data_IF_135727455175
#
_entry.id   IF_135727455175
#
_cell.length_a   1.000
_cell.length_b   1.000
_cell.length_c   1.000
_cell.angle_alpha   90.00
_cell.angle_beta   90.00
_cell.angle_gamma   90.00
#
_symmetry.space_group_name_H-M   'P 1'
#
loop_
_entity.id
_entity.type
_entity.pdbx_description
1 polymer ?
#
# COMPACT_ATOMS: atom_id res chain seq x y z
N UNK A 1 -10.97 -24.15 8.89
CA UNK A 1 -10.05 -23.19 8.67
C UNK A 1 -10.80 -22.07 8.77
N UNK A 2 -10.76 -20.84 9.53
CA UNK A 2 -11.83 -19.84 9.26
C UNK A 2 -10.92 -19.07 8.15
N UNK A 3 -11.49 -18.58 6.92
CA UNK A 3 -10.92 -17.76 5.89
C UNK A 3 -10.52 -16.96 6.09
N UNK A 4 -9.02 -15.74 5.97
CA UNK A 4 -9.00 -14.77 6.26
C UNK A 4 -9.84 -13.63 5.27
N UNK A 5 -10.41 -12.63 6.27
CA UNK A 5 -10.97 -12.09 5.31
C UNK A 5 -10.14 -11.48 4.12
N UNK A 6 -10.63 -11.24 2.83
CA UNK A 6 -9.82 -10.53 1.79
C UNK A 6 -9.35 -9.03 2.21
N UNK A 7 -7.82 -8.83 2.35
CA UNK A 7 -8.04 -7.65 2.54
C UNK A 7 -6.64 -6.66 1.47
N UNK A 8 -6.20 -7.24 0.50
CA UNK A 8 -5.06 -7.04 0.06
C UNK A 8 -5.78 -6.89 -1.46
N UNK A 9 -5.60 -6.02 -2.17
CA UNK A 9 -6.08 -5.63 -3.67
C UNK A 9 -5.00 -5.37 -4.96
N UNK A 10 -5.24 -5.51 -6.07
CA UNK A 10 -4.42 -5.10 -6.98
C UNK A 10 -4.49 -3.19 -7.31
N UNK A 11 -3.63 -2.59 -7.94
CA UNK A 11 -4.40 -1.65 -9.14
C UNK A 11 -4.65 -1.29 -10.54
N UNK A 12 -5.57 -1.54 -11.16
CA UNK A 12 -5.81 -1.04 -12.52
C UNK A 12 -5.63 0.47 -12.55
N UNK A 13 -4.82 0.92 -13.74
CA UNK A 13 -5.08 2.14 -13.79
C UNK A 13 -5.20 2.40 -15.44
N UNK A 14 -5.81 3.46 -15.67
CA UNK A 14 -6.37 3.62 -16.77
C UNK A 14 -5.84 5.20 -17.88
N UNK A 15 -5.40 4.63 -18.50
CA UNK A 15 -4.68 6.70 -19.14
C UNK A 15 -5.60 6.27 -20.96
N UNK A 16 -5.17 7.27 -21.60
CA UNK A 16 -5.92 7.12 -22.81
C UNK A 16 -5.89 6.23 -23.84
N UNK A 17 -4.39 5.76 -23.82
CA UNK A 17 -3.33 5.73 -25.00
C UNK A 17 -2.68 4.16 -23.94
N UNK A 18 -3.01 3.88 -22.67
CA UNK A 18 -2.30 2.52 -21.80
C UNK A 18 -2.94 2.28 -20.70
N UNK A 19 -2.56 0.75 -20.24
CA UNK A 19 -3.45 0.52 -19.23
C UNK A 19 -2.45 -0.44 -18.51
N UNK A 20 -2.85 0.12 -17.12
CA UNK A 20 -1.96 -1.37 -16.22
C UNK A 20 -2.46 -1.77 -15.09
N UNK A 21 -2.45 -3.36 -15.75
CA UNK A 21 -2.91 -3.83 -14.75
C UNK A 21 -2.06 -4.69 -13.69
N UNK A 22 -2.91 -5.29 -12.31
CA UNK A 22 -1.57 -5.92 -11.55
C UNK A 22 -1.07 -4.81 -10.86
N UNK A 23 -0.85 -4.24 -10.66
CA UNK A 23 -0.04 -2.79 -10.76
C UNK A 23 0.08 -2.68 -8.92
N UNK A 24 0.94 -3.05 -8.26
CA UNK A 24 1.57 -3.32 -7.22
C UNK A 24 0.31 -3.83 -6.64
N UNK A 25 0.29 -3.80 -4.89
CA UNK A 25 -0.79 -4.00 -4.20
C UNK A 25 -1.63 -2.64 -3.37
N UNK A 26 -2.69 -2.67 -2.96
CA UNK A 26 -3.54 -1.48 -2.29
C UNK A 26 -4.46 -2.43 -1.57
N UNK A 27 -5.01 -2.04 -0.37
CA UNK A 27 -5.73 -2.51 0.76
C UNK A 27 -6.48 -0.86 1.09
N UNK A 28 -7.60 -1.26 1.83
CA UNK A 28 -8.31 -0.28 2.65
C UNK A 28 -7.62 0.32 3.77
N UNK A 29 -8.24 1.06 4.71
CA UNK A 29 -7.95 1.57 6.23
C UNK A 29 -9.22 1.76 6.36
N UNK A 30 -9.53 1.55 7.70
CA UNK A 30 -11.08 2.34 8.57
C UNK A 30 -10.01 3.30 9.38
N UNK A 31 -10.43 4.56 9.20
CA UNK A 31 -10.24 5.63 10.19
C UNK A 31 -11.07 5.83 11.62
N UNK A 32 -11.74 4.79 11.65
CA UNK A 32 -13.15 5.00 12.82
C UNK A 32 -14.66 6.17 12.15
N UNK A 33 -13.79 7.09 11.25
CA UNK A 33 -15.28 8.03 11.04
C UNK A 33 -15.19 7.90 8.65
N UNK A 34 -14.00 7.26 8.36
CA UNK A 34 -14.05 6.95 7.01
C UNK A 34 -13.20 6.18 6.69
N UNK A 35 -13.63 5.38 5.37
CA UNK A 35 -12.55 4.43 4.74
C UNK A 35 -11.58 5.07 3.69
N UNK A 36 -10.28 5.13 3.28
CA UNK A 36 -9.76 5.16 2.73
C UNK A 36 -8.92 4.31 1.78
N UNK A 37 -8.50 4.39 0.92
CA UNK A 37 -7.67 3.47 -0.02
C UNK A 37 -6.57 4.16 0.15
N UNK A 38 -5.59 2.71 0.26
CA UNK A 38 -3.67 2.73 -0.04
C UNK A 38 -3.36 1.84 -0.65
N UNK A 39 -2.16 2.36 -1.09
CA UNK A 39 -1.18 2.03 -2.25
C UNK A 39 0.61 2.58 -2.12
N UNK A 40 1.28 2.20 -3.02
CA UNK A 40 2.59 2.45 -2.56
C UNK A 40 2.79 3.92 -3.64
N UNK A 41 3.54 4.85 -3.01
CA UNK A 41 3.64 5.85 -3.83
C UNK A 41 4.67 5.64 -5.49
N UNK A 42 5.57 4.63 -5.16
CA UNK A 42 6.43 4.68 -5.98
C UNK A 42 5.68 3.87 -7.66
N UNK A 43 4.16 3.65 -7.43
CA UNK A 43 3.85 3.21 -8.60
C UNK A 43 3.87 4.32 -9.56
N UNK A 44 3.87 5.74 -9.13
CA UNK A 44 4.47 6.68 -10.38
C UNK A 44 5.38 6.40 -11.03
N UNK A 45 6.51 5.38 -10.89
CA UNK A 45 7.97 5.26 -11.83
C UNK A 45 7.21 4.36 -12.61
N UNK A 46 6.23 3.99 -13.14
CA UNK A 46 5.52 3.41 -13.74
C UNK A 46 4.97 4.66 -15.04
N UNK A 47 4.19 5.36 -14.21
CA UNK A 47 3.63 6.58 -14.91
C UNK A 47 4.40 7.34 -16.10
N UNK A 48 5.56 7.87 -14.79
CA UNK A 48 6.94 8.18 -15.51
C UNK A 48 7.07 7.75 -16.99
N UNK A 49 7.36 6.82 -16.85
CA UNK A 49 8.24 5.56 -17.63
C UNK A 49 7.15 5.63 -19.14
N UNK A 50 6.07 5.22 -18.96
CA UNK A 50 5.23 5.18 -20.11
C UNK A 50 3.97 5.91 -20.11
N UNK A 51 3.47 7.03 -19.22
CA UNK A 51 2.36 7.79 -19.45
C UNK A 51 2.67 9.33 -19.54
N UNK A 52 4.37 9.81 -19.05
CA UNK A 52 4.83 11.07 -19.23
C UNK A 52 4.41 11.23 -17.91
N UNK A 53 4.05 10.69 -16.90
CA UNK A 53 4.28 11.93 -15.52
C UNK A 53 5.29 12.42 -14.67
N UNK A 54 5.38 13.37 -14.49
CA UNK A 54 6.25 14.51 -14.04
C UNK A 54 6.70 14.73 -12.77
N UNK A 55 5.33 14.31 -11.73
CA UNK A 55 5.15 14.44 -10.24
C UNK A 55 4.00 13.70 -9.87
N UNK A 56 3.52 13.36 -8.37
CA UNK A 56 2.71 13.15 -8.07
C UNK A 56 1.36 13.72 -8.03
N UNK A 57 0.83 13.24 -9.32
CA UNK A 57 -0.39 14.38 -9.82
C UNK A 57 -0.78 13.07 -10.82
N UNK A 58 -2.34 13.12 -11.52
CA UNK A 58 -2.42 12.40 -11.94
C UNK A 58 -2.40 12.87 -13.35
N UNK A 59 -1.71 12.66 -14.35
CA UNK A 59 -1.25 13.52 -15.57
C UNK A 59 -1.87 13.88 -16.82
N UNK A 60 -2.26 14.61 -17.47
CA UNK A 60 -2.95 14.68 -19.03
C UNK A 60 -3.30 13.02 -19.20
N UNK A 61 -4.30 12.79 -19.90
CA UNK A 61 -4.78 11.24 -20.24
C UNK A 61 -4.87 10.49 -19.19
N UNK A 62 -5.40 10.79 -17.65
CA UNK A 62 -5.60 9.66 -17.13
C UNK A 62 -6.90 9.58 -16.56
N UNK A 63 -7.61 8.36 -17.62
CA UNK A 63 -9.00 7.84 -17.45
C UNK A 63 -9.72 7.48 -16.34
N UNK A 64 -8.86 6.50 -15.57
CA UNK A 64 -9.46 6.00 -14.25
C UNK A 64 -8.47 5.21 -13.35
N UNK A 65 -8.76 4.93 -12.22
CA UNK A 65 -8.14 4.46 -10.55
C UNK A 65 -9.20 3.29 -10.57
N UNK A 66 -8.85 1.89 -10.50
CA UNK A 66 -9.81 0.70 -9.55
C UNK A 66 -8.78 0.26 -9.06
N UNK A 67 -9.10 -0.53 -7.50
CA UNK A 67 -8.83 -1.50 -7.08
C UNK A 67 -9.47 -2.51 -7.15
N UNK A 68 -9.43 -3.64 -6.82
CA UNK A 68 -9.88 -4.87 -7.35
C UNK A 68 -8.80 -6.27 -6.86
N UNK A 69 -10.17 -6.48 -6.19
CA UNK A 69 -9.66 -8.58 -5.72
C UNK A 69 -8.62 -9.21 -6.80
N UNK A 70 -7.80 -9.65 -6.99
CA UNK A 70 -7.06 -10.73 -7.72
C UNK A 70 -7.75 -11.90 -8.16
N UNK A 71 -8.16 -12.48 -7.57
CA UNK A 71 -9.06 -13.48 -7.75
C UNK A 71 -10.42 -13.21 -8.06
N UNK A 72 -11.07 -12.19 -7.43
CA UNK A 72 -12.69 -12.10 -8.24
C UNK A 72 -12.59 -10.72 -9.29
N UNK A 73 -11.90 -10.35 -9.66
CA UNK A 73 -11.58 -8.92 -10.47
C UNK A 73 -12.86 -8.01 -10.69
N UNK A 74 -14.24 -8.49 -10.73
CA UNK A 74 -15.58 -7.78 -10.85
C UNK A 74 -16.02 -6.98 -9.33
N UNK A 75 -15.15 -7.52 -8.47
CA UNK A 75 -15.19 -6.98 -7.28
C UNK A 75 -13.92 -5.99 -7.39
N UNK A 76 -14.49 -4.67 -7.68
CA UNK A 76 -13.63 -3.31 -7.71
C UNK A 76 -14.24 -1.90 -6.94
N UNK A 77 -13.49 -1.37 -6.23
CA UNK A 77 -13.52 -0.17 -5.63
C UNK A 77 -12.69 1.02 -6.89
N UNK A 78 -13.66 2.27 -7.33
CA UNK A 78 -13.00 3.37 -7.98
C UNK A 78 -12.75 4.30 -7.07
N UNK A 79 -11.57 4.78 -7.65
CA UNK A 79 -10.95 5.90 -6.62
C UNK A 79 -11.48 6.91 -7.51
N UNK A 80 -11.70 7.82 -6.65
CA UNK A 80 -12.14 9.44 -6.85
C UNK A 80 -11.26 10.41 -7.00
N UNK A 81 -10.26 10.06 -6.16
CA UNK A 81 -8.92 11.00 -6.14
C UNK A 81 -7.80 10.46 -5.79
N UNK A 82 -6.46 11.81 -5.34
CA UNK A 82 -5.56 11.16 -4.61
C UNK A 82 -5.54 12.65 -3.63
N UNK A 83 -5.60 12.11 -2.59
CA UNK A 83 -5.66 12.89 -1.17
C UNK A 83 -4.39 13.66 -1.20
N UNK A 84 -3.23 13.18 -0.97
CA UNK A 84 -1.92 13.56 -1.02
C UNK A 84 -1.29 13.83 -2.14
N UNK A 85 -2.03 14.13 -3.10
CA UNK A 85 -1.46 14.95 -4.88
C UNK A 85 -0.73 16.00 -4.13
N UNK A 86 0.69 16.03 -4.97
CA UNK A 86 1.30 17.33 -4.76
C UNK A 86 2.15 17.08 -6.29
N UNK A 87 2.01 18.37 -7.02
CA UNK A 87 2.36 18.68 -8.55
C UNK A 87 3.22 19.14 -8.19
N UNK A 88 4.26 19.44 -6.90
CA UNK A 88 5.39 20.05 -6.50
C UNK A 88 6.54 19.28 -6.13
N UNK A 89 5.89 17.37 -5.65
CA UNK A 89 6.57 16.34 -5.48
C UNK A 89 6.86 16.00 -6.59
N UNK A 90 8.59 15.61 -7.12
CA UNK A 90 9.09 15.01 -7.91
C UNK A 90 8.80 13.52 -7.87
N UNK A 91 8.79 12.75 -8.25
CA UNK A 91 8.53 11.07 -8.61
C UNK A 91 9.91 10.53 -7.81
N UNK A 92 9.68 10.03 -6.80
CA UNK A 92 11.18 9.15 -6.22
C UNK A 92 11.46 8.13 -6.80
N UNK A 93 12.33 7.57 -6.32
CA UNK A 93 13.23 6.55 -6.63
C UNK A 93 12.73 5.73 -5.44
N UNK A 94 12.65 4.25 -5.33
CA UNK A 94 12.09 3.45 -4.63
C UNK A 94 12.77 3.25 -3.23
N UNK A 95 14.40 3.75 -3.25
CA UNK A 95 15.35 3.89 -1.80
C UNK A 95 15.62 5.30 -1.46
N UNK A 96 14.39 6.64 -1.90
CA UNK A 96 14.88 7.75 -1.54
C UNK A 96 13.12 8.15 -0.98
N UNK A 97 12.24 7.07 -1.37
CA UNK A 97 10.78 7.41 -0.91
C UNK A 97 11.05 6.87 0.75
N UNK A 98 11.17 5.72 0.87
CA UNK A 98 11.13 5.02 2.04
C UNK A 98 9.76 5.73 3.14
N UNK A 99 10.31 6.59 3.82
CA UNK A 99 9.26 7.33 4.81
C UNK A 99 7.91 7.62 4.19
N UNK A 100 7.63 8.56 2.98
CA UNK A 100 7.05 8.68 2.33
C UNK A 100 6.33 8.35 1.15
N UNK A 101 6.51 6.68 1.29
CA UNK A 101 6.09 5.79 -0.02
C UNK A 101 4.53 5.44 0.51
N UNK A 102 3.53 6.46 0.30
CA UNK A 102 2.24 6.11 0.86
C UNK A 102 1.43 6.84 0.03
N UNK A 103 0.75 6.34 -0.83
CA UNK A 103 -0.33 7.14 -1.50
C UNK A 103 -1.65 7.24 -0.93
N UNK A 104 -2.38 8.13 -1.01
CA UNK A 104 -4.44 7.77 0.36
C UNK A 104 -4.97 8.15 -0.87
N UNK A 105 -5.93 7.54 -0.98
CA UNK A 105 -6.80 7.51 -2.23
C UNK A 105 -8.19 7.60 -1.82
N UNK A 106 -9.13 8.41 -2.22
CA UNK A 106 -10.61 8.64 -2.12
C UNK A 106 -11.16 7.66 -2.63
N UNK A 107 -12.14 7.17 -1.92
CA UNK A 107 -12.99 5.89 -2.63
C UNK A 107 -14.21 6.01 -3.02
N UNK A 108 -14.61 5.02 -3.95
CA UNK A 108 -16.59 5.43 -3.83
C UNK A 108 -16.91 4.46 -2.80
N UNK A 109 -18.32 5.22 -1.90
CA UNK A 109 -18.75 4.56 -0.93
C UNK A 109 -19.06 3.17 -0.67
N UNK A 110 -19.55 2.57 -1.99
CA UNK A 110 -19.44 1.11 -1.98
C UNK A 110 -18.68 0.32 -1.74
N UNK A 111 -18.31 0.10 -0.75
CA UNK A 111 -17.25 -0.96 -0.08
C UNK A 111 -17.84 -2.22 0.49
N UNK A 112 -18.03 -3.49 -0.57
CA UNK A 112 -18.68 -4.40 0.14
C UNK A 112 -17.48 -5.09 -0.03
N UNK A 113 -17.41 -6.23 1.25
CA UNK A 113 -16.63 -7.25 1.08
C UNK A 113 -15.59 -7.43 1.59
N UNK A 114 -14.63 -6.01 1.32
CA UNK A 114 -13.16 -5.92 1.59
C UNK A 114 -13.36 -5.55 3.01
N UNK A 115 -12.32 -5.98 3.73
CA UNK A 115 -12.07 -5.73 5.09
C UNK A 115 -11.13 -4.43 5.35
N UNK A 116 -11.87 -3.32 5.74
CA UNK A 116 -10.62 -2.21 6.02
C UNK A 116 -9.79 -2.28 7.02
N UNK A 117 -8.49 -2.02 7.45
CA UNK A 117 -7.69 -2.39 8.00
C UNK A 117 -7.68 -1.27 9.09
N UNK A 118 -7.71 -1.70 10.45
CA UNK A 118 -7.80 -0.55 11.85
C UNK A 118 -6.07 -0.45 12.03
N UNK A 119 -5.77 1.31 12.09
CA UNK A 119 -4.59 1.69 12.20
C UNK A 119 -3.55 0.99 13.98
N UNK A 120 -2.42 0.88 13.59
CA UNK A 120 -1.77 1.03 15.14
C UNK A 120 -1.06 2.07 15.37
N UNK A 121 -0.93 2.87 16.35
CA UNK A 121 -0.59 3.90 16.36
C UNK A 121 0.18 3.87 17.53
N UNK A 122 0.51 2.83 18.25
CA UNK A 122 2.07 2.70 18.98
C UNK A 122 3.07 1.65 17.75
N UNK A 123 4.53 2.22 17.51
CA UNK A 123 5.23 2.44 17.18
C UNK A 123 5.93 0.45 17.01
N UNK A 124 6.44 -0.18 16.03
CA UNK A 124 6.68 -1.63 15.84
C UNK A 124 8.05 -1.55 16.85
N UNK A 125 8.31 -2.16 18.00
CA UNK A 125 9.12 -2.70 18.59
C UNK A 125 10.44 -3.25 18.42
N UNK A 126 11.53 -3.08 18.41
CA UNK A 126 12.86 -4.25 17.98
C UNK A 126 12.58 -5.51 18.33
N UNK A 127 12.77 -6.35 17.39
CA UNK A 127 12.40 -7.76 17.40
C UNK A 127 11.11 -8.04 17.63
N UNK A 128 10.16 -7.28 17.47
CA UNK A 128 8.69 -7.65 17.38
C UNK A 128 8.37 -8.21 15.53
N UNK A 129 7.74 -9.01 15.78
CA UNK A 129 7.15 -9.71 14.81
C UNK A 129 6.21 -9.18 13.80
N UNK A 130 5.62 -8.77 12.99
CA UNK A 130 5.08 -8.39 11.96
C UNK A 130 5.18 -9.21 10.54
N UNK A 131 3.32 -9.08 9.94
CA UNK A 131 3.54 -9.87 8.53
C UNK A 131 3.11 -9.24 7.92
N UNK A 132 3.50 -9.12 6.49
CA UNK A 132 3.27 -8.54 5.35
C UNK A 132 2.51 -9.59 4.71
N UNK A 133 1.34 -9.06 4.02
CA UNK A 133 -0.06 -9.84 3.28
C UNK A 133 0.44 -8.86 2.40
N UNK A 134 0.05 -9.69 0.92
CA UNK A 134 -0.07 -9.31 -0.20
C UNK A 134 0.38 -10.10 -1.49
N UNK A 135 0.34 -10.04 -2.87
CA UNK A 135 0.33 -10.36 -4.10
C UNK A 135 1.71 -10.33 -4.31
N UNK A 136 2.26 -11.64 -5.07
CA UNK A 136 3.29 -11.13 -5.78
C UNK A 136 3.46 -10.75 -7.55
N UNK A 137 4.69 -10.64 -8.09
CA UNK A 137 4.30 -10.50 -9.35
C UNK A 137 3.72 -11.70 -10.12
N UNK A 138 4.02 -12.17 -10.12
CA UNK A 138 3.94 -14.16 -11.00
C UNK A 138 3.31 -14.87 -9.81
N UNK A 139 2.54 -14.59 -8.70
CA UNK A 139 2.03 -15.04 -7.83
C UNK A 139 0.71 -16.42 -8.60
N UNK A 140 0.58 -17.61 -8.61
CA UNK A 140 -0.13 -18.51 -8.75
C UNK A 140 -1.51 -18.83 -7.58
N UNK A 141 -1.05 -19.14 -6.51
CA UNK A 141 -1.90 -19.16 -5.61
C UNK A 141 -3.53 -18.39 -5.64
N UNK A 142 -4.34 -19.14 -4.95
CA UNK A 142 -5.69 -18.54 -4.72
C UNK A 142 -5.76 -17.80 -3.29
N UNK A 143 -4.54 -16.98 -3.06
CA UNK A 143 -4.65 -16.82 -1.46
C UNK A 143 -3.33 -15.87 -1.33
N UNK A 144 -3.48 -14.37 -1.17
CA UNK A 144 -1.76 -13.69 -1.33
C UNK A 144 -1.46 -14.19 -0.02
N UNK A 145 0.28 -14.05 -0.32
CA UNK A 145 1.43 -14.42 0.72
C UNK A 145 1.24 -13.85 1.71
N UNK A 146 1.46 -14.36 2.86
CA UNK A 146 1.72 -14.10 4.01
C UNK A 146 3.26 -14.01 4.47
N UNK A 147 3.33 -12.94 4.43
CA UNK A 147 5.81 -13.19 5.02
C UNK A 147 5.66 -12.50 6.39
N UNK A 148 6.40 -13.38 6.98
CA UNK A 148 6.67 -13.04 8.50
C UNK A 148 8.05 -12.42 8.75
N UNK A 149 8.14 -11.08 9.18
CA UNK A 149 8.68 -9.90 9.65
C UNK A 149 9.14 -9.64 10.83
N UNK A 150 11.00 -10.14 10.96
CA UNK A 150 10.94 -9.45 12.66
C UNK A 150 11.92 -8.17 12.46
N UNK A 151 10.88 -6.76 13.48
CA UNK A 151 11.96 -5.96 13.77
C UNK A 151 13.32 -5.86 13.81
N UNK A 152 14.13 -5.91 12.52
CA UNK A 152 15.60 -5.42 13.42
C UNK A 152 15.79 -4.05 13.58
N UNK A 153 15.26 -3.15 13.10
CA UNK A 153 15.50 -1.40 13.42
C UNK A 153 14.48 -0.71 13.31
N UNK A 154 13.90 0.45 14.01
CA UNK A 154 13.21 0.91 14.06
C UNK A 154 13.41 2.69 13.86
N UNK A 155 13.31 3.27 13.02
CA UNK A 155 13.31 4.89 12.52
C UNK A 155 12.54 5.86 13.01
N UNK A 156 11.28 5.37 13.51
CA UNK A 156 10.01 6.23 13.88
C UNK A 156 9.31 6.09 12.23
N UNK A 157 9.79 6.87 10.97
CA UNK A 157 8.92 6.81 10.17
C UNK A 157 9.39 5.60 9.31
N UNK A 158 9.96 5.02 9.14
CA UNK A 158 10.13 3.64 9.03
C UNK A 158 10.83 2.06 9.72
N UNK A 159 10.72 1.25 8.96
CA UNK A 159 11.47 0.02 9.98
C UNK A 159 12.37 -0.73 8.67
N UNK A 160 13.30 -1.10 9.06
CA UNK A 160 14.08 -2.11 8.61
C UNK A 160 13.76 -3.60 9.56
N UNK A 161 13.18 -4.63 7.96
CA UNK A 161 12.80 -5.64 9.08
C UNK A 161 13.54 -6.90 8.16
N UNK A 162 13.53 -7.84 8.90
CA UNK A 162 14.38 -8.80 8.71
C UNK A 162 13.21 -10.35 8.20
N UNK A 163 13.13 -10.48 6.91
CA UNK A 163 12.00 -11.68 6.41
C UNK A 163 12.89 -13.02 7.14
N UNK A 164 11.28 -13.14 7.66
CA UNK A 164 11.52 -14.61 8.22
C UNK A 164 11.38 -16.07 7.32
N UNK A 165 10.22 -15.59 6.53
CA UNK A 165 9.84 -16.81 5.54
C UNK A 165 10.81 -17.29 4.72
N UNK A 166 10.67 -18.22 3.94
CA UNK A 166 12.11 -18.65 2.76
C UNK A 166 11.40 -18.22 1.87
N UNK A 167 9.89 -17.15 1.60
CA UNK A 167 9.63 -16.76 0.09
C UNK A 167 10.75 -16.23 -0.62
N UNK A 168 10.91 -15.85 -1.96
CA UNK A 168 11.95 -15.41 -2.67
C UNK A 168 11.73 -14.97 -3.45
N UNK A 169 10.03 -14.49 -3.87
CA UNK A 169 9.30 -14.00 -4.81
C UNK A 169 8.33 -12.23 -4.00
N UNK A 170 9.58 -11.70 -4.10
CA UNK A 170 9.40 -9.80 -3.31
C UNK A 170 9.02 -9.13 -4.50
N UNK A 171 9.46 -9.36 -5.39
CA UNK A 171 8.59 -8.63 -6.65
C UNK A 171 7.14 -8.34 -6.69
N UNK A 172 6.94 -7.24 -6.82
CA UNK A 172 5.27 -6.88 -7.29
C UNK A 172 4.66 -6.72 -5.98
N UNK A 173 5.02 -6.99 -4.50
CA UNK A 173 4.73 -6.83 -3.41
C UNK A 173 4.51 -5.51 -2.72
N UNK A 174 5.24 -4.61 -3.19
CA UNK A 174 4.85 -3.04 -3.31
C UNK A 174 3.51 -2.34 -2.93
N UNK A 175 3.14 -2.06 -1.90
CA UNK A 175 2.07 -1.34 -1.64
C UNK A 175 1.35 -2.45 -0.64
N UNK A 176 2.02 -3.61 -0.55
CA UNK A 176 1.33 -4.72 0.54
C UNK A 176 1.11 -3.73 2.37
N UNK A 177 0.17 -4.57 2.95
CA UNK A 177 -0.35 -3.96 4.13
C UNK A 177 0.75 -4.70 4.94
N UNK A 178 1.25 -4.44 6.04
CA UNK A 178 1.78 -4.86 7.04
C UNK A 178 1.06 -4.68 8.28
N UNK A 179 1.29 -5.97 9.03
CA UNK A 179 0.06 -6.24 10.22
C UNK A 179 0.75 -6.67 11.68
N UNK A 180 0.42 -6.23 12.70
CA UNK A 180 0.99 -7.28 13.94
C UNK A 180 -0.28 -8.53 14.40
N UNK A 181 0.40 -8.95 15.54
CA UNK A 181 -0.30 -9.94 15.43
C UNK A 181 -1.73 -10.16 15.65
N UNK A 182 -2.18 -9.04 16.06
CA UNK A 182 -3.42 -8.39 16.71
C UNK A 182 -4.59 -8.09 15.05
N UNK A 183 -3.80 -8.15 13.83
CA UNK A 183 -4.33 -7.52 12.53
C UNK A 183 -4.29 -6.21 12.79
N UNK A 184 -3.59 -5.29 13.29
CA UNK A 184 -3.56 -3.83 13.07
C UNK A 184 -2.63 -3.48 12.37
N UNK A 185 -2.76 -2.17 11.28
CA UNK A 185 -2.14 -2.19 10.35
C UNK A 185 -0.70 -0.99 11.15
N UNK A 186 0.70 -1.51 10.93
CA UNK A 186 1.92 -1.44 11.62
C UNK A 186 2.56 -0.41 10.36
N UNK A 187 2.46 -0.61 8.87
CA UNK A 187 3.19 -0.04 7.87
C UNK A 187 2.75 -0.68 6.76
N UNK A 188 3.64 0.20 5.16
CA UNK A 188 3.65 -0.68 4.20
C UNK A 188 4.73 -1.11 3.40
N UNK A 189 4.58 -1.85 2.76
CA UNK A 189 5.38 -2.42 1.99
C UNK A 189 6.24 -1.35 1.24
N UNK A 190 7.51 -1.16 1.34
CA UNK A 190 8.12 0.42 0.28
C UNK A 190 9.54 -0.46 -0.53
N UNK A 191 9.76 -1.38 -0.23
CA UNK A 191 10.87 -1.93 -1.36
C UNK A 191 11.99 -2.83 -0.01
N UNK A 192 13.24 -2.72 -0.50
CA UNK A 192 14.45 -3.48 0.06
C UNK A 192 15.45 -2.72 0.27
N UNK A 193 16.73 -2.61 1.23
CA UNK A 193 18.08 -2.81 1.07
C UNK A 193 18.73 -3.50 1.14
N UNK A 194 19.46 -4.41 0.86
CA UNK A 194 20.19 -4.96 0.67
C UNK A 194 19.52 -6.28 0.92
N UNK A 195 19.62 -6.87 2.30
CA UNK A 195 18.61 -8.59 2.72
C UNK A 195 17.92 -7.89 3.41
N UNK A 196 17.27 -6.28 3.71
CA UNK A 196 16.31 -6.28 5.07
C UNK A 196 15.23 -5.63 3.95
N UNK A 197 13.85 -6.15 3.95
CA UNK A 197 12.46 -5.27 4.13
C UNK A 197 12.43 -3.81 4.85
N UNK A 198 12.08 -2.92 3.68
CA UNK A 198 11.81 -1.70 4.45
C UNK A 198 10.06 -1.44 4.31
N UNK A 199 9.64 -1.45 5.43
CA UNK A 199 8.26 -1.25 5.63
C UNK A 199 8.20 0.91 6.04
N UNK A 200 7.36 1.48 5.37
CA UNK A 200 7.06 2.46 5.35
C UNK A 200 6.22 2.66 6.97
N UNK A 201 6.26 3.38 8.38
CA UNK A 201 5.69 3.22 9.09
C UNK A 201 3.93 4.28 8.99
N UNK A 202 2.68 3.76 9.62
CA UNK A 202 2.10 4.43 9.30
C UNK A 202 1.83 5.81 9.94
N UNK A 203 3.04 6.11 10.57
CA UNK A 203 3.20 7.82 11.06
C UNK A 203 3.33 8.96 10.08
N UNK A 204 3.56 8.44 8.90
CA UNK A 204 3.58 9.01 8.08
C UNK A 204 1.90 9.23 7.42
N UNK A 205 1.40 8.19 7.20
CA UNK A 205 -0.11 7.90 7.07
C UNK A 205 -0.54 9.15 8.05
N UNK A 206 -0.53 9.10 9.80
CA UNK A 206 -0.60 9.85 10.19
C UNK A 206 -0.90 11.45 9.51
N UNK A 207 0.50 11.56 9.80
CA UNK A 207 1.00 13.35 9.10
C UNK A 207 0.48 13.66 8.25
N UNK A 208 0.17 12.74 7.63
CA UNK A 208 -1.26 12.99 5.82
C UNK A 208 -2.54 13.76 6.66
N UNK A 209 -2.88 12.59 6.85
CA UNK A 209 -4.39 12.57 7.23
C UNK A 209 -4.44 14.00 8.28
N UNK A 210 -3.71 14.15 9.11
CA UNK A 210 -3.71 15.71 10.04
C UNK A 210 -3.50 16.68 9.12
N UNK A 211 -2.22 16.59 7.89
CA UNK A 211 -2.38 17.70 6.75
C UNK A 211 -3.62 18.06 5.98
N UNK A 212 -4.27 16.79 6.11
CA UNK A 212 -5.58 16.93 4.90
C UNK A 212 -7.06 16.61 6.05
N UNK A 213 -6.73 17.33 7.09
CA UNK A 213 -8.09 17.38 8.14
C UNK A 213 -8.76 16.02 7.75
N UNK A 214 -8.38 15.20 7.90
CA UNK A 214 -8.96 13.76 7.89
C UNK A 214 -9.05 12.87 9.33
N UNK A 215 -10.31 12.99 9.65
CA UNK A 215 -11.15 12.11 10.85
C UNK A 215 -10.33 11.13 11.08
N UNK A 216 -9.84 10.86 12.19
CA UNK A 216 -9.44 9.24 12.99
C UNK A 216 -9.79 9.33 14.16
N UNK A 217 -9.99 7.94 14.65
CA UNK A 217 -10.14 7.46 16.46
C UNK A 217 -8.96 6.91 16.52
N UNK A 218 -8.57 7.20 17.15
CA UNK A 218 -6.92 6.51 17.96
C UNK A 218 -7.50 5.48 19.12
#
# INVERSE_FOLDING_TARGET
MAEWPEITLKNHVTFTDTSFNNLGNAFLIDTGMDTLGITCKHLFIVFEWYAGAENISLSPGFVSWDMYSKNEPTKKINIKGLINENKQEAIGQFNTLKVRDWLILDVEENISDIYPLKLRFSPVAPNEIVYEIGWSKDQQTESPSLIKHQCFKNFGSYYFMKTLSEETQFMGRSGSPVIDKNGYLVGISSGQEGNMAVIGSVRYLQEMMDKHDIKYKQ
#
